data_IF_043227229566
#
_entry.id   IF_043227229566
#
_cell.length_a   1.000
_cell.length_b   1.000
_cell.length_c   1.000
_cell.angle_alpha   90.00
_cell.angle_beta   90.00
_cell.angle_gamma   90.00
#
_symmetry.space_group_name_H-M   'P 1'
#
loop_
_entity.id
_entity.type
_entity.pdbx_description
1 polymer ?
#
# COMPACT_ATOMS: atom_id res chain seq x y z
N UNK A 1 3.84 0.28 23.03
CA UNK A 1 5.18 -0.19 22.64
C UNK A 1 5.45 -0.83 24.02
N UNK A 2 5.94 0.68 25.10
CA UNK A 2 6.48 0.37 26.03
C UNK A 2 6.54 -0.83 26.76
N UNK A 3 4.75 -0.98 26.83
CA UNK A 3 5.08 -2.33 28.03
C UNK A 3 4.90 -4.25 26.94
N UNK A 4 4.65 -4.23 25.69
CA UNK A 4 5.48 -5.34 25.17
C UNK A 4 7.25 -5.57 25.11
N UNK A 5 7.87 -4.15 25.04
CA UNK A 5 9.45 -4.37 25.39
C UNK A 5 9.76 -5.13 26.87
N UNK A 6 8.76 -4.61 27.70
CA UNK A 6 9.00 -5.45 29.15
C UNK A 6 8.74 -6.80 29.09
N UNK A 7 8.01 -7.07 28.33
CA UNK A 7 7.29 -9.01 28.16
C UNK A 7 8.93 -9.29 27.04
N UNK A 8 9.01 -8.83 26.14
CA UNK A 8 9.88 -9.14 25.28
C UNK A 8 11.34 -9.68 26.30
N UNK A 9 11.81 -8.33 26.81
CA UNK A 9 12.71 -8.43 27.42
C UNK A 9 12.97 -9.73 29.02
N UNK A 10 11.97 -9.48 29.73
CA UNK A 10 11.57 -10.63 31.08
C UNK A 10 11.51 -11.86 30.15
N UNK A 11 10.76 -11.92 28.84
CA UNK A 11 10.84 -13.71 28.96
C UNK A 11 11.97 -14.33 28.33
N UNK A 12 12.73 -13.04 27.15
CA UNK A 12 14.25 -13.39 26.61
C UNK A 12 14.94 -13.30 27.78
N UNK A 13 15.17 -13.01 29.17
CA UNK A 13 16.02 -13.12 29.93
C UNK A 13 15.39 -14.29 30.90
N UNK A 14 14.29 -14.78 30.73
CA UNK A 14 14.12 -15.98 31.37
C UNK A 14 14.54 -17.18 30.96
N UNK A 15 14.20 -17.05 29.44
CA UNK A 15 14.03 -18.06 28.49
C UNK A 15 16.20 -18.68 28.41
N UNK A 16 16.79 -17.77 28.58
CA UNK A 16 18.49 -17.50 28.27
C UNK A 16 18.81 -17.62 29.01
N UNK A 17 18.58 -16.85 30.23
CA UNK A 17 19.60 -16.34 31.12
C UNK A 17 20.64 -16.11 30.99
N UNK A 18 20.49 -15.45 30.05
CA UNK A 18 21.29 -13.56 29.83
C UNK A 18 20.89 -12.49 29.89
N UNK A 19 22.26 -11.64 30.15
CA UNK A 19 21.27 -10.09 30.29
C UNK A 19 21.39 -9.93 28.81
N UNK A 20 20.04 -8.76 28.55
CA UNK A 20 19.04 -8.64 27.83
C UNK A 20 19.56 -6.73 27.38
N UNK A 21 20.18 -6.61 25.96
CA UNK A 21 20.01 -5.25 25.34
C UNK A 21 18.45 -4.59 24.74
N UNK A 22 17.78 -4.83 24.78
CA UNK A 22 16.62 -4.27 23.81
C UNK A 22 16.73 -2.72 23.05
N UNK A 23 16.67 -3.13 22.05
CA UNK A 23 16.59 -2.20 20.85
C UNK A 23 15.31 -2.15 20.19
N UNK A 24 14.75 -1.07 20.34
CA UNK A 24 13.53 -0.37 19.33
C UNK A 24 13.71 0.34 17.95
N UNK A 25 13.82 -0.64 16.79
CA UNK A 25 14.42 0.51 15.65
C UNK A 25 12.75 0.82 15.36
N UNK A 26 12.76 2.07 14.80
CA UNK A 26 11.88 2.51 13.74
C UNK A 26 12.35 2.83 12.67
N UNK A 27 11.50 2.24 11.51
CA UNK A 27 12.21 2.45 10.12
C UNK A 27 11.54 3.88 9.82
N UNK A 28 9.81 3.90 9.94
CA UNK A 28 9.44 4.91 9.14
C UNK A 28 8.85 6.11 9.86
N UNK A 29 8.93 7.37 9.55
CA UNK A 29 8.01 8.50 11.22
C UNK A 29 6.73 8.52 10.21
N UNK A 30 5.94 8.24 11.54
CA UNK A 30 4.51 8.27 11.17
C UNK A 30 3.79 9.08 11.81
N UNK A 31 4.27 10.31 12.37
CA UNK A 31 4.47 11.37 13.51
C UNK A 31 5.01 11.61 14.14
N UNK A 32 4.71 12.72 14.56
CA UNK A 32 6.02 13.79 15.57
C UNK A 32 5.57 13.59 16.84
N UNK A 33 5.16 12.50 17.47
CA UNK A 33 4.96 12.48 18.61
C UNK A 33 6.26 11.53 19.36
N UNK A 34 6.92 12.16 20.12
CA UNK A 34 8.05 11.42 21.07
C UNK A 34 7.84 10.00 21.33
N UNK A 35 8.75 9.35 20.91
CA UNK A 35 8.92 7.86 21.38
C UNK A 35 9.52 7.25 22.80
N UNK A 36 8.30 6.59 23.37
CA UNK A 36 9.22 6.69 24.56
C UNK A 36 10.17 5.42 24.30
N UNK A 37 11.89 5.58 25.51
CA UNK A 37 12.36 4.81 25.65
C UNK A 37 12.69 3.96 26.82
N UNK A 38 11.45 3.88 27.87
CA UNK A 38 11.34 3.77 29.04
C UNK A 38 9.84 3.21 29.27
N UNK A 39 9.11 2.02 29.81
CA UNK A 39 8.58 1.69 30.82
C UNK A 39 8.92 1.63 32.11
N UNK A 40 7.82 2.15 32.25
CA UNK A 40 7.57 2.19 34.18
C UNK A 40 5.77 1.64 34.53
N UNK A 41 5.76 0.92 36.01
CA UNK A 41 4.73 0.94 36.76
C UNK A 41 5.20 1.03 38.12
N UNK A 42 3.74 1.55 39.13
CA UNK A 42 4.06 1.44 40.51
C UNK A 42 3.01 0.74 41.16
N UNK A 43 2.58 -0.67 41.62
CA UNK A 43 1.70 -1.31 42.66
C UNK A 43 1.97 -1.30 43.68
N UNK A 44 1.23 -0.70 44.57
CA UNK A 44 1.76 -0.29 46.26
C UNK A 44 3.24 -0.38 46.66
N UNK A 45 3.88 0.55 45.82
CA UNK A 45 5.31 0.61 46.28
C UNK A 45 6.35 0.16 45.89
N UNK A 46 5.74 -1.44 44.76
CA UNK A 46 6.60 -1.94 44.00
C UNK A 46 6.64 -1.68 42.81
N UNK A 47 7.86 -0.95 42.32
CA UNK A 47 8.26 -0.60 41.34
C UNK A 47 8.94 -1.21 40.01
N UNK A 48 8.20 -1.29 38.86
CA UNK A 48 9.15 -1.66 37.76
C UNK A 48 9.53 -1.32 36.90
N UNK A 49 10.38 -0.71 36.60
CA UNK A 49 11.03 -0.23 35.08
C UNK A 49 11.90 -1.46 34.22
N UNK A 50 11.35 -0.91 32.54
CA UNK A 50 12.56 -0.93 31.81
C UNK A 50 13.03 -0.20 30.97
N UNK A 51 14.21 0.16 30.78
CA UNK A 51 14.91 0.71 29.68
C UNK A 51 15.04 -0.15 28.52
N UNK A 52 14.90 0.88 27.12
CA UNK A 52 15.43 0.08 25.87
C UNK A 52 15.81 1.54 25.28
N UNK A 53 17.04 1.02 24.01
CA UNK A 53 17.32 1.81 23.53
C UNK A 53 16.44 2.04 22.34
N UNK A 54 16.34 3.19 21.47
CA UNK A 54 15.41 3.80 20.73
C UNK A 54 16.09 4.15 19.52
N UNK A 55 16.08 3.95 18.22
CA UNK A 55 16.95 3.82 17.41
C UNK A 55 15.58 4.57 16.25
N UNK A 56 15.58 5.67 15.90
CA UNK A 56 15.11 6.09 14.54
C UNK A 56 15.80 6.26 12.84
N UNK A 57 15.47 5.65 12.77
CA UNK A 57 16.01 5.79 10.97
C UNK A 57 16.53 7.01 10.04
N UNK A 58 15.34 7.87 10.81
CA UNK A 58 15.52 9.36 9.89
C UNK A 58 16.30 10.01 10.87
N UNK A 59 16.96 9.59 12.05
CA UNK A 59 17.75 10.59 12.62
C UNK A 59 19.06 9.93 12.33
N UNK A 60 19.37 8.65 12.14
CA UNK A 60 20.80 8.31 11.94
C UNK A 60 21.44 8.94 10.73
N UNK A 61 22.22 9.43 10.64
CA UNK A 61 23.20 9.80 9.38
C UNK A 61 23.30 8.86 8.58
N UNK A 62 22.79 9.39 7.33
CA UNK A 62 23.34 8.58 6.08
C UNK A 62 24.75 7.89 5.56
N UNK A 63 26.00 8.42 6.44
CA UNK A 63 27.43 8.55 5.76
C UNK A 63 26.91 7.11 6.21
N UNK A 64 26.52 6.23 7.69
CA UNK A 64 26.94 5.47 8.22
C UNK A 64 26.70 4.02 7.14
N UNK A 65 25.99 4.11 6.30
CA UNK A 65 25.33 2.77 5.24
C UNK A 65 26.50 2.97 4.35
N UNK A 66 27.23 3.61 4.29
CA UNK A 66 28.38 3.75 2.93
C UNK A 66 29.84 3.49 3.81
N UNK A 67 29.81 2.87 4.87
CA UNK A 67 31.02 2.91 5.96
C UNK A 67 30.86 1.47 5.66
N UNK A 68 32.13 1.10 5.64
CA UNK A 68 32.34 -0.48 6.21
C UNK A 68 32.66 -1.37 7.04
N UNK A 69 31.76 -2.09 8.27
CA UNK A 69 31.10 -3.55 7.02
C UNK A 69 29.55 -3.30 7.26
N UNK A 70 29.02 -2.34 6.88
CA UNK A 70 27.32 -2.11 6.78
C UNK A 70 26.40 -2.08 5.43
N UNK A 71 26.86 -2.62 4.03
CA UNK A 71 26.12 -2.47 3.29
C UNK A 71 24.41 -2.99 3.40
N UNK A 72 23.83 -3.71 4.36
CA UNK A 72 22.84 -3.87 4.98
C UNK A 72 22.32 -2.84 5.01
N UNK A 73 22.78 -1.82 5.37
CA UNK A 73 22.08 -0.32 5.61
C UNK A 73 21.66 0.46 3.92
N UNK A 74 22.14 -0.01 2.96
CA UNK A 74 21.90 0.95 1.78
C UNK A 74 20.55 0.92 1.08
N UNK A 75 19.68 -0.24 1.89
CA UNK A 75 18.25 -0.14 1.43
C UNK A 75 17.20 0.95 1.68
N UNK A 76 17.92 1.46 3.07
CA UNK A 76 17.18 1.91 3.94
C UNK A 76 18.17 3.75 4.00
N UNK A 77 18.57 3.83 2.88
CA UNK A 77 19.17 5.24 2.44
C UNK A 77 18.43 5.93 2.66
N UNK A 78 17.39 6.17 1.37
CA UNK A 78 16.32 7.28 0.91
C UNK A 78 15.68 7.67 2.67
N UNK A 79 15.53 6.89 3.55
CA UNK A 79 15.00 7.40 4.83
C UNK A 79 15.68 7.77 5.63
N UNK A 80 17.02 7.70 5.60
CA UNK A 80 18.56 8.21 6.50
C UNK A 80 18.15 9.76 6.70
N UNK A 81 19.03 10.21 7.61
CA UNK A 81 18.78 11.76 7.66
C UNK A 81 19.50 11.98 7.00
N UNK A 82 19.69 12.38 5.87
CA UNK A 82 20.51 13.20 4.51
C UNK A 82 20.34 12.44 3.22
N UNK A 83 19.85 11.10 3.57
CA UNK A 83 19.63 10.15 2.40
C UNK A 83 18.71 10.45 0.96
N UNK A 84 17.86 11.47 1.40
CA UNK A 84 16.90 11.86 0.48
C UNK A 84 17.37 12.57 -0.42
N UNK A 85 18.50 12.75 -0.71
CA UNK A 85 19.35 13.40 -2.03
C UNK A 85 19.44 12.25 -3.57
N UNK A 86 18.83 12.46 -4.43
CA UNK A 86 19.11 11.53 -6.00
C UNK A 86 20.71 11.16 -6.31
N UNK A 87 21.77 11.99 -5.53
CA UNK A 87 22.84 11.48 -5.78
C UNK A 87 23.63 10.33 -4.56
N UNK A 88 22.83 10.86 -3.50
CA UNK A 88 23.28 9.57 -2.51
C UNK A 88 22.12 8.55 -2.81
N UNK A 89 21.05 8.59 -3.31
CA UNK A 89 20.27 7.27 -3.68
C UNK A 89 20.94 6.54 -4.60
N UNK A 90 21.92 7.10 -6.13
CA UNK A 90 22.46 7.14 -7.03
C UNK A 90 23.72 6.49 -6.66
N UNK A 91 24.39 6.62 -5.46
CA UNK A 91 25.76 6.02 -5.21
C UNK A 91 25.25 4.55 -4.17
N UNK A 92 24.00 4.73 -3.85
CA UNK A 92 23.88 3.55 -3.07
C UNK A 92 23.39 2.13 -3.90
N UNK A 93 22.70 2.93 -4.85
CA UNK A 93 22.03 2.06 -6.17
C UNK A 93 23.82 1.69 -6.68
N UNK A 94 24.44 2.34 -6.92
CA UNK A 94 26.00 1.61 -7.85
C UNK A 94 26.33 0.96 -6.73
N UNK A 95 26.90 1.19 -5.47
CA UNK A 95 27.14 -0.13 -4.64
C UNK A 95 26.16 -1.40 -4.65
N UNK A 96 24.94 -1.30 -4.41
CA UNK A 96 24.25 -2.48 -4.54
C UNK A 96 24.22 -3.05 -5.95
N UNK A 97 24.56 -2.51 -6.88
CA UNK A 97 24.61 -3.79 -8.69
C UNK A 97 25.74 -4.04 -8.67
N UNK A 98 26.59 -3.45 -7.74
CA UNK A 98 28.44 -4.11 -7.48
C UNK A 98 28.59 -5.16 -7.16
N UNK A 99 27.63 -5.73 -6.08
CA UNK A 99 27.55 -7.10 -5.64
C UNK A 99 26.74 -7.43 -5.63
N UNK A 100 27.09 -9.01 -6.26
CA UNK A 100 25.99 -9.92 -6.66
C UNK A 100 24.81 -10.52 -5.82
N UNK A 101 25.58 -10.16 -4.42
CA UNK A 101 24.72 -10.60 -3.02
C UNK A 101 23.90 -10.02 -2.76
N UNK A 102 23.95 -8.51 -3.34
CA UNK A 102 23.43 -7.09 -2.45
C UNK A 102 22.52 -7.05 -3.91
N UNK A 103 22.58 -7.18 -4.59
CA UNK A 103 21.57 -7.07 -6.07
C UNK A 103 20.05 -6.91 -6.04
N UNK A 104 19.63 -7.89 -4.88
CA UNK A 104 18.44 -8.25 -4.73
C UNK A 104 17.65 -6.83 -3.96
N UNK A 105 18.54 -6.33 -2.90
CA UNK A 105 18.19 -5.13 -2.18
C UNK A 105 17.73 -4.38 -2.94
N UNK A 106 18.09 -3.49 -4.02
CA UNK A 106 18.23 -2.89 -5.27
C UNK A 106 16.29 -2.32 -4.51
N UNK A 107 15.16 -3.65 -4.84
CA UNK A 107 14.24 -3.67 -4.76
C UNK A 107 13.45 -2.64 -3.16
N UNK A 108 14.18 -3.50 -2.58
CA UNK A 108 13.90 -2.83 -0.82
C UNK A 108 14.52 -0.96 -0.87
N UNK A 109 15.03 -0.98 -1.86
CA UNK A 109 16.16 0.17 -1.46
C UNK A 109 14.90 1.57 -2.59
N UNK A 110 14.81 1.00 -3.46
CA UNK A 110 13.38 1.18 -4.29
C UNK A 110 12.16 1.66 -3.48
N UNK A 111 11.67 0.71 -2.66
CA UNK A 111 10.30 0.96 -2.13
C UNK A 111 10.65 1.89 -1.19
N UNK A 112 11.91 1.87 -0.61
CA UNK A 112 12.23 3.14 0.67
C UNK A 112 12.24 4.56 -0.07
N UNK A 113 12.61 4.41 -1.01
CA UNK A 113 12.36 5.48 -1.77
C UNK A 113 11.44 6.35 -1.99
N UNK A 114 10.28 5.57 -2.44
CA UNK A 114 9.13 5.89 -3.16
C UNK A 114 7.80 6.82 -1.54
N UNK A 115 8.59 6.25 -0.49
CA UNK A 115 8.68 7.04 0.46
C UNK A 115 8.76 8.83 1.19
N UNK A 116 9.78 9.15 0.29
CA UNK A 116 10.51 10.28 0.27
C UNK A 116 10.68 11.22 -0.90
N UNK A 117 10.32 10.35 -1.98
CA UNK A 117 10.35 10.73 -3.46
C UNK A 117 9.42 10.82 -4.25
N UNK A 118 9.34 11.62 -4.88
CA UNK A 118 8.45 11.44 -6.06
C UNK A 118 8.42 10.17 -6.89
N UNK A 119 7.35 9.57 -7.36
CA UNK A 119 7.82 8.22 -7.97
C UNK A 119 8.15 8.04 -9.27
N UNK A 120 7.78 9.70 -10.14
CA UNK A 120 8.26 9.88 -11.32
C UNK A 120 10.39 10.07 -11.34
N UNK A 121 10.56 10.50 -10.06
CA UNK A 121 11.91 10.88 -10.04
C UNK A 121 12.62 9.28 -9.57
N UNK A 122 11.67 8.18 -8.28
CA UNK A 122 12.37 7.08 -8.63
C UNK A 122 12.45 6.31 -9.75
N UNK A 123 11.41 6.32 -10.58
CA UNK A 123 11.81 5.61 -11.76
C UNK A 123 12.62 6.11 -12.97
N UNK A 124 13.13 7.43 -12.92
CA UNK A 124 14.33 7.91 -13.25
C UNK A 124 15.38 7.62 -12.76
N UNK A 125 15.73 7.70 -11.44
CA UNK A 125 16.49 7.05 -10.88
C UNK A 125 17.28 5.92 -10.80
N UNK A 126 16.12 4.87 -10.59
CA UNK A 126 16.44 3.56 -10.74
C UNK A 126 16.61 2.85 -12.30
N UNK A 127 16.51 4.07 -12.87
CA UNK A 127 16.29 3.39 -14.59
C UNK A 127 16.09 1.92 -14.83
N UNK A 128 14.86 1.39 -14.60
CA UNK A 128 14.36 0.35 -14.19
C UNK A 128 14.97 -0.33 -15.78
N UNK A 129 15.56 -0.76 -16.00
CA UNK A 129 15.32 -1.89 -17.17
C UNK A 129 14.36 -2.97 -16.94
N UNK A 130 13.37 -2.76 -17.26
CA UNK A 130 12.07 -3.47 -16.57
C UNK A 130 12.63 -5.37 -16.27
N UNK A 131 13.62 -5.98 -17.62
CA UNK A 131 14.21 -6.94 -17.57
C UNK A 131 14.35 -7.38 -16.07
N UNK A 132 15.22 -6.97 -15.40
CA UNK A 132 15.96 -6.89 -13.97
C UNK A 132 14.19 -7.24 -12.91
N UNK A 133 13.68 -6.59 -12.87
CA UNK A 133 12.37 -5.84 -12.02
C UNK A 133 11.39 -7.16 -12.67
N UNK A 134 11.09 -7.27 -14.08
CA UNK A 134 10.75 -9.08 -14.23
C UNK A 134 11.00 -9.87 -13.59
N UNK A 135 12.51 -10.64 -13.12
CA UNK A 135 12.86 -11.68 -12.75
C UNK A 135 12.80 -11.23 -10.76
N UNK A 136 12.55 -10.49 -10.74
CA UNK A 136 11.84 -9.93 -8.85
C UNK A 136 10.19 -10.80 -8.70
N UNK A 137 10.64 -12.24 -8.00
CA UNK A 137 9.12 -12.76 -7.53
C UNK A 137 8.32 -12.13 -7.02
N UNK A 138 8.51 -11.05 -6.23
CA UNK A 138 7.79 -9.69 -6.03
C UNK A 138 7.06 -9.46 -6.72
N UNK A 139 7.98 -8.65 -7.49
CA UNK A 139 7.32 -7.97 -8.36
C UNK A 139 6.48 -8.58 -9.51
N UNK A 140 6.76 -10.05 -9.70
CA UNK A 140 5.69 -10.43 -10.32
C UNK A 140 4.25 -10.89 -9.90
N UNK A 141 4.41 -10.99 -8.52
CA UNK A 141 3.51 -11.11 -7.55
C UNK A 141 2.16 -10.20 -7.45
N UNK A 142 2.44 -9.01 -7.57
CA UNK A 142 2.56 -7.35 -7.97
C UNK A 142 1.75 -7.08 -9.05
N UNK A 143 2.32 -7.57 -9.67
CA UNK A 143 2.10 -7.21 -11.53
C UNK A 143 0.34 -8.00 -11.46
N UNK A 144 0.94 -9.38 -11.20
CA UNK A 144 -0.33 -10.54 -11.50
C UNK A 144 -1.35 -10.30 -10.58
N UNK A 145 -1.65 -9.65 -8.98
CA UNK A 145 -2.59 -9.32 -8.69
C UNK A 145 -3.18 -8.07 -9.37
N UNK A 146 -2.20 -7.08 -9.73
CA UNK A 146 -2.78 -5.49 -10.15
C UNK A 146 -3.62 -6.27 -11.40
N UNK A 147 -3.05 -7.17 -12.34
CA UNK A 147 -3.87 -7.43 -13.39
C UNK A 147 -4.98 -8.33 -13.41
N UNK A 148 -5.13 -8.95 -12.07
CA UNK A 148 -6.35 -9.60 -11.90
C UNK A 148 -7.35 -8.39 -11.67
N UNK A 149 -7.00 -7.75 -10.83
CA UNK A 149 -8.01 -6.74 -10.14
C UNK A 149 -8.20 -5.42 -11.26
N UNK A 150 -7.32 -5.19 -12.10
CA UNK A 150 -7.88 -4.52 -13.26
C UNK A 150 -8.68 -5.24 -14.56
N UNK A 151 -8.45 -6.70 -14.47
CA UNK A 151 -9.47 -7.47 -15.34
C UNK A 151 -10.74 -7.55 -14.44
N UNK A 152 -11.07 -7.57 -13.27
CA UNK A 152 -12.34 -8.09 -12.71
C UNK A 152 -13.29 -6.62 -12.91
N UNK A 153 -12.22 -5.60 -12.56
CA UNK A 153 -13.12 -4.12 -12.66
C UNK A 153 -13.53 -3.88 -13.97
N UNK A 154 -12.70 -4.11 -14.89
CA UNK A 154 -12.66 -3.83 -16.40
C UNK A 154 -14.15 -4.48 -16.95
N UNK A 155 -14.08 -6.02 -16.00
CA UNK A 155 -15.14 -6.59 -16.76
C UNK A 155 -16.59 -6.69 -16.29
N UNK A 156 -16.85 -6.09 -14.55
CA UNK A 156 -17.87 -4.92 -14.09
C UNK A 156 -18.37 -3.66 -14.44
N UNK A 157 -16.91 -3.30 -14.34
CA UNK A 157 -17.41 -2.13 -15.71
C UNK A 157 -18.10 -2.45 -17.16
N UNK A 158 -17.29 -2.96 -18.02
CA UNK A 158 -18.37 -3.26 -18.84
C UNK A 158 -19.77 -4.24 -19.07
N UNK A 159 -20.18 -5.34 -18.42
CA UNK A 159 -21.33 -5.60 -18.11
C UNK A 159 -22.29 -4.60 -17.78
N UNK A 160 -21.91 -3.32 -16.82
CA UNK A 160 -22.82 -2.66 -16.22
C UNK A 160 -23.37 -1.57 -17.36
N UNK A 161 -22.01 -1.22 -18.51
CA UNK A 161 -22.16 -0.37 -19.50
C UNK A 161 -22.96 -1.28 -20.79
N UNK A 162 -22.94 -2.36 -20.70
CA UNK A 162 -23.51 -3.29 -21.54
C UNK A 162 -25.19 -3.32 -21.29
N UNK A 163 -25.44 -3.42 -20.26
CA UNK A 163 -26.72 -4.01 -19.48
C UNK A 163 -27.70 -1.94 -19.63
N UNK A 164 -26.57 -1.06 -19.04
CA UNK A 164 -27.13 0.40 -19.16
C UNK A 164 -27.75 0.64 -20.56
N UNK A 165 -27.08 0.37 -21.80
CA UNK A 165 -27.09 0.30 -23.13
C UNK A 165 -28.00 -0.38 -23.60
N UNK A 166 -28.25 -1.91 -22.69
CA UNK A 166 -29.50 -2.83 -23.79
C UNK A 166 -31.00 -2.09 -23.01
N UNK A 167 -30.66 -1.03 -21.84
CA UNK A 167 -32.01 -1.29 -21.37
C UNK A 167 -32.28 0.47 -22.04
N UNK A 168 -31.53 1.30 -22.26
CA UNK A 168 -31.36 2.46 -22.87
C UNK A 168 -32.68 1.84 -24.33
N UNK A 169 -31.87 0.92 -25.29
CA UNK A 169 -32.44 0.12 -25.91
C UNK A 169 -33.69 -0.05 -25.79
N UNK A 170 -34.00 -0.94 -25.33
CA UNK A 170 -35.46 -1.82 -24.57
C UNK A 170 -36.46 -0.37 -24.19
N UNK A 171 -36.16 0.26 -23.70
CA UNK A 171 -36.99 1.74 -23.82
C UNK A 171 -37.51 2.08 -24.91
N UNK A 172 -36.36 2.45 -25.88
CA UNK A 172 -36.61 3.35 -26.43
C UNK A 172 -37.67 2.21 -27.84
N UNK A 173 -37.27 1.30 -27.81
CA UNK A 173 -38.01 0.09 -28.58
C UNK A 173 -39.03 0.37 -28.14
N UNK A 174 -39.55 -0.30 -27.04
CA UNK A 174 -41.32 -0.07 -26.59
C UNK A 174 -41.57 1.02 -25.79
N UNK A 175 -41.24 1.63 -25.35
CA UNK A 175 -41.84 2.77 -24.51
C UNK A 175 -41.31 4.55 -25.38
N UNK A 176 -40.54 4.21 -26.85
CA UNK A 176 -40.29 5.54 -27.56
C UNK A 176 -39.66 6.59 -26.29
N UNK A 177 -39.58 7.89 -26.55
CA UNK A 177 -39.11 9.16 -26.23
C UNK A 177 -39.28 9.04 -24.77
N UNK A 178 -40.59 8.85 -24.60
CA UNK A 178 -41.06 8.85 -22.94
C UNK A 178 -40.11 7.63 -22.15
N UNK A 179 -39.21 6.62 -22.97
CA UNK A 179 -38.59 5.36 -22.11
C UNK A 179 -37.42 6.90 -21.61
N UNK A 180 -37.14 7.02 -22.93
CA UNK A 180 -35.90 7.48 -22.72
C UNK A 180 -35.55 8.50 -21.67
N UNK A 181 -36.36 9.36 -21.08
CA UNK A 181 -36.16 9.92 -19.84
C UNK A 181 -36.46 9.45 -18.35
N UNK A 182 -36.27 8.41 -18.25
CA UNK A 182 -35.84 7.48 -17.23
C UNK A 182 -34.00 7.43 -16.89
N UNK A 183 -33.70 7.60 -18.25
CA UNK A 183 -32.10 7.21 -18.53
C UNK A 183 -31.30 8.34 -17.74
N UNK A 184 -31.37 9.24 -17.07
CA UNK A 184 -30.61 10.19 -16.49
C UNK A 184 -30.87 9.38 -14.96
N UNK A 185 -32.07 9.02 -14.62
CA UNK A 185 -32.22 8.52 -13.33
C UNK A 185 -31.01 6.79 -13.38
N UNK A 186 -31.46 6.30 -14.61
CA UNK A 186 -30.42 4.68 -14.72
C UNK A 186 -29.27 4.55 -15.03
N UNK A 187 -28.62 5.69 -15.32
CA UNK A 187 -27.38 5.91 -15.50
C UNK A 187 -26.38 6.31 -14.09
N UNK A 188 -27.11 6.62 -13.30
CA UNK A 188 -26.34 6.80 -11.85
C UNK A 188 -26.47 5.87 -11.00
N UNK A 189 -27.27 4.56 -11.66
CA UNK A 189 -27.39 3.44 -10.54
C UNK A 189 -25.98 2.27 -11.09
N UNK A 190 -25.63 2.34 -9.92
CA UNK A 190 -23.88 1.76 -10.07
C UNK A 190 -24.52 0.19 -9.29
N UNK A 191 -25.88 -0.55 -9.16
CA UNK A 191 -25.86 -1.59 -8.55
C UNK A 191 -26.30 -2.52 -9.86
N UNK A 192 -25.48 -3.68 -10.03
CA UNK A 192 -25.67 -4.05 -11.20
C UNK A 192 -26.80 -5.48 -11.14
N UNK A 193 -27.20 -5.84 -10.33
CA UNK A 193 -28.59 -6.62 -9.65
C UNK A 193 -29.68 -5.51 -9.63
N UNK A 194 -29.66 -4.58 -9.00
CA UNK A 194 -30.82 -3.33 -9.79
C UNK A 194 -30.89 -2.99 -11.06
N UNK A 195 -29.76 -2.98 -11.78
CA UNK A 195 -29.97 -2.94 -13.17
C UNK A 195 -30.69 -3.97 -14.06
N UNK A 196 -30.45 -5.11 -13.36
CA UNK A 196 -30.93 -6.36 -14.17
C UNK A 196 -32.33 -6.44 -14.00
N UNK A 197 -33.14 -6.19 -12.51
CA UNK A 197 -34.23 -5.94 -12.15
C UNK A 197 -35.24 -5.03 -13.06
N UNK A 198 -34.28 -3.87 -13.63
CA UNK A 198 -34.88 -2.62 -14.31
C UNK A 198 -35.08 -3.76 -15.59
N UNK A 199 -34.20 -3.68 -16.38
CA UNK A 199 -34.02 -4.93 -17.09
C UNK A 199 -35.24 -5.51 -17.37
N UNK A 200 -35.46 -6.74 -16.74
CA UNK A 200 -36.03 -7.40 -16.61
C UNK A 200 -38.07 -6.44 -16.42
N UNK A 201 -38.20 -5.74 -15.62
CA UNK A 201 -39.46 -4.81 -15.47
C UNK A 201 -40.00 -4.43 -16.82
N UNK A 202 -39.09 -3.69 -17.46
CA UNK A 202 -38.98 -3.41 -18.90
C UNK A 202 -39.90 -4.24 -19.61
N UNK A 203 -39.48 -5.48 -19.58
CA UNK A 203 -40.02 -6.45 -20.55
C UNK A 203 -41.82 -6.52 -20.02
N UNK A 204 -42.34 -7.09 -18.61
CA UNK A 204 -43.45 -7.09 -18.36
C UNK A 204 -43.94 -5.73 -18.17
N UNK A 205 -43.68 -4.24 -17.79
CA UNK A 205 -44.22 -3.27 -17.88
C UNK A 205 -44.89 -2.67 -18.87
N UNK A 206 -46.32 -2.50 -18.76
CA UNK A 206 -47.16 -2.38 -19.95
C UNK A 206 -47.32 -0.59 -20.28
N UNK A 207 -47.04 0.16 -19.20
CA UNK A 207 -46.79 1.73 -19.29
C UNK A 207 -45.38 1.97 -18.60
N UNK A 208 -45.37 3.29 -18.99
CA UNK A 208 -43.52 3.88 -18.56
C UNK A 208 -43.62 4.75 -17.02
N UNK A 209 -45.53 4.79 -16.18
CA UNK A 209 -45.91 5.01 -15.08
C UNK A 209 -45.08 3.55 -14.29
N UNK A 210 -45.84 2.55 -14.34
CA UNK A 210 -45.33 1.21 -13.85
C UNK A 210 -43.89 1.44 -14.30
N UNK A 211 -43.08 1.71 -14.86
CA UNK A 211 -41.39 1.06 -14.84
C UNK A 211 -40.93 2.35 -13.58
N UNK A 212 -41.80 3.35 -13.51
CA UNK A 212 -41.15 4.80 -12.63
C UNK A 212 -41.14 4.38 -11.02
N UNK A 213 -42.56 3.49 -11.05
CA UNK A 213 -42.83 3.19 -9.59
C UNK A 213 -41.66 2.09 -9.39
N UNK A 214 -41.17 1.09 -10.58
CA UNK A 214 -39.75 0.31 -10.26
C UNK A 214 -38.66 0.55 -9.40
N UNK A 215 -38.07 2.06 -10.03
CA UNK A 215 -36.91 3.04 -9.91
C UNK A 215 -37.22 3.71 -8.66
N UNK A 216 -37.97 3.93 -7.87
CA UNK A 216 -38.56 4.89 -6.69
C UNK A 216 -38.51 3.83 -5.79
#
# INVERSE_FOLDING_TARGET
MPRRMRAYVGLAEEKYNLPIYPVLINILKVSNAEIPSTYTSNVAGLQARQDYRVINLWEVDVNIAFEQPLPLLLPFVPILKGGENESTIREALQVLRADEQLNQLETVLAFFATFVLDSALVQEIMRWDMAVLHESPWYQEILREGEKRGEKRGEERGEERGLKNGIELALEIKFGTSGLELMPIISQINDLQQLKAIHQAIKTSNTVEELRQVLS
#
